data_IF_160314262547
#
_entry.id   IF_160314262547
#
_cell.length_a   1.000
_cell.length_b   1.000
_cell.length_c   1.000
_cell.angle_alpha   90.00
_cell.angle_beta   90.00
_cell.angle_gamma   90.00
#
_symmetry.space_group_name_H-M   'P 1'
#
loop_
_entity.id
_entity.type
_entity.pdbx_description
1 polymer ?
#
# COMPACT_ATOMS: atom_id res chain seq x y z
N UNK A 1 12.00 -25.70 -39.87
CA UNK A 1 12.41 -24.67 -38.92
C UNK A 1 10.92 -24.14 -38.18
N UNK A 2 10.49 -24.73 -37.14
CA UNK A 2 9.07 -24.69 -36.81
C UNK A 2 9.82 -23.21 -35.99
N UNK A 3 8.58 -22.36 -35.91
CA UNK A 3 8.92 -20.91 -35.24
C UNK A 3 7.97 -21.78 -33.68
N UNK A 4 9.40 -21.76 -32.74
CA UNK A 4 9.10 -21.90 -31.53
C UNK A 4 8.27 -20.58 -30.98
N UNK A 5 6.88 -21.63 -30.49
CA UNK A 5 5.70 -20.47 -30.55
C UNK A 5 6.87 -20.00 -28.97
N UNK A 6 6.75 -18.85 -28.70
CA UNK A 6 6.71 -18.22 -27.39
C UNK A 6 5.79 -18.75 -26.65
N UNK A 7 5.53 -19.85 -25.50
CA UNK A 7 5.03 -19.78 -24.81
C UNK A 7 4.76 -18.91 -23.86
N UNK A 8 4.65 -17.33 -23.62
CA UNK A 8 4.51 -16.90 -22.73
C UNK A 8 3.56 -17.11 -21.96
N UNK A 9 3.83 -17.55 -20.63
CA UNK A 9 2.69 -17.98 -19.34
C UNK A 9 1.50 -16.61 -19.61
N UNK A 10 0.16 -16.95 -20.29
CA UNK A 10 -0.85 -16.02 -19.90
C UNK A 10 -1.17 -15.24 -18.60
N UNK A 11 -0.53 -14.40 -18.47
CA UNK A 11 -1.14 -13.56 -16.89
C UNK A 11 -1.89 -14.21 -16.77
N UNK A 12 -2.61 -14.46 -15.12
CA UNK A 12 -3.88 -14.75 -15.26
C UNK A 12 -4.80 -13.40 -14.43
N UNK A 13 -5.93 -14.03 -14.06
CA UNK A 13 -6.74 -12.85 -14.08
C UNK A 13 -6.41 -12.55 -12.43
N UNK A 14 -6.65 -13.51 -11.47
CA UNK A 14 -5.45 -13.60 -10.26
C UNK A 14 -4.29 -12.38 -10.09
N UNK A 15 -3.60 -12.34 -11.40
CA UNK A 15 -2.18 -11.28 -11.43
C UNK A 15 -2.27 -10.07 -12.03
N UNK A 16 -3.70 -9.93 -12.94
CA UNK A 16 -4.06 -8.80 -13.12
C UNK A 16 -4.58 -8.00 -12.17
N UNK A 17 -5.73 -8.99 -11.88
CA UNK A 17 -6.08 -8.24 -10.27
C UNK A 17 -5.92 -7.54 -9.31
N UNK A 18 -4.50 -8.33 -8.88
CA UNK A 18 -3.43 -8.18 -8.14
C UNK A 18 -3.06 -6.78 -8.17
N UNK A 19 -2.35 -6.77 -9.34
CA UNK A 19 -1.66 -5.47 -9.94
C UNK A 19 -2.49 -4.61 -9.70
N UNK A 20 -4.20 -4.65 -9.88
CA UNK A 20 -4.76 -3.61 -10.61
C UNK A 20 -5.29 -3.15 -8.96
N UNK A 21 -4.92 -3.94 -7.98
CA UNK A 21 -5.45 -3.86 -6.33
C UNK A 21 -4.24 -3.25 -5.81
N UNK A 22 -2.82 -3.37 -6.24
CA UNK A 22 -1.75 -2.58 -5.63
C UNK A 22 -1.40 -1.44 -6.22
N UNK A 23 -1.88 -1.05 -7.30
CA UNK A 23 -1.96 0.45 -8.05
C UNK A 23 -3.38 1.14 -7.41
N UNK A 24 -4.25 0.75 -7.83
CA UNK A 24 -5.38 1.48 -6.53
C UNK A 24 -5.03 1.97 -4.94
N UNK A 25 -4.36 1.02 -4.53
CA UNK A 25 -3.76 1.64 -3.01
C UNK A 25 -2.72 2.27 -3.28
N UNK A 26 -1.51 1.95 -4.26
CA UNK A 26 -0.91 3.43 -4.79
C UNK A 26 -1.16 4.44 -4.86
N UNK A 27 -2.45 4.85 -5.29
CA UNK A 27 -3.02 6.05 -5.94
C UNK A 27 -3.91 6.56 -4.83
N UNK A 28 -4.17 5.80 -3.41
CA UNK A 28 -4.53 6.16 -2.28
C UNK A 28 -3.85 6.65 -1.46
N UNK A 29 -2.22 6.14 -1.53
CA UNK A 29 -1.32 6.76 -0.94
C UNK A 29 -0.52 7.47 -1.07
N UNK A 30 -0.33 7.81 -2.42
CA UNK A 30 -0.02 8.97 -2.86
C UNK A 30 -0.81 10.38 -2.82
N UNK A 31 -2.30 10.32 -2.76
CA UNK A 31 -3.39 11.26 -1.90
C UNK A 31 -3.07 11.95 -0.75
N UNK A 32 -2.95 10.41 0.06
CA UNK A 32 -2.73 10.61 1.70
C UNK A 32 -1.24 11.34 1.38
N UNK A 33 -0.23 11.03 0.77
CA UNK A 33 0.67 11.88 0.72
C UNK A 33 0.52 13.42 0.23
N UNK A 34 -0.44 13.72 -0.23
CA UNK A 34 -0.50 15.15 -0.93
C UNK A 34 -1.12 15.67 0.06
N UNK A 35 -1.75 14.50 1.45
CA UNK A 35 -2.83 15.79 2.13
C UNK A 35 -2.04 15.89 3.30
N UNK A 36 -0.62 15.47 3.73
CA UNK A 36 0.28 15.58 4.71
C UNK A 36 1.08 16.44 3.95
N UNK A 37 1.41 16.84 2.70
CA UNK A 37 1.96 17.79 2.65
C UNK A 37 1.14 19.32 2.07
N UNK A 38 -0.26 19.27 1.78
CA UNK A 38 -1.25 20.29 1.90
C UNK A 38 -1.47 20.88 3.37
N UNK A 39 -0.90 19.77 4.33
CA UNK A 39 -1.28 20.43 5.69
C UNK A 39 -0.08 21.31 6.20
N UNK A 40 0.94 20.42 5.99
CA UNK A 40 2.62 20.86 6.66
C UNK A 40 2.91 22.34 5.92
N UNK A 41 2.51 22.36 4.59
CA UNK A 41 3.05 23.58 3.99
C UNK A 41 2.03 25.04 4.19
N UNK A 42 0.71 24.10 5.33
CA UNK A 42 -0.58 25.60 5.64
C UNK A 42 -1.63 26.21 4.55
N UNK A 43 -1.79 24.50 3.78
CA UNK A 43 -2.46 25.08 2.55
C UNK A 43 -3.34 24.54 3.02
N UNK A 44 -3.89 23.82 4.00
CA UNK A 44 -5.38 22.99 4.03
C UNK A 44 -5.54 23.56 5.89
N UNK A 45 -6.50 23.24 6.09
CA UNK A 45 -6.59 23.73 7.70
C UNK A 45 -6.35 25.13 8.22
N UNK A 46 -6.92 25.77 7.12
CA UNK A 46 -6.91 27.22 7.37
C UNK A 46 -5.31 27.97 8.06
N UNK A 47 -4.45 27.09 7.68
CA UNK A 47 -3.26 27.04 7.61
C UNK A 47 -2.38 27.06 9.27
N UNK A 48 -3.56 26.52 10.21
CA UNK A 48 -3.27 26.01 11.69
C UNK A 48 -2.85 25.09 11.73
N UNK A 49 -2.70 24.00 10.64
CA UNK A 49 -1.82 23.00 11.00
C UNK A 49 -0.64 22.72 10.00
N UNK A 50 0.06 23.97 9.98
CA UNK A 50 1.40 23.98 8.86
C UNK A 50 2.53 23.57 10.26
N UNK A 51 3.52 23.31 9.88
CA UNK A 51 4.72 22.54 10.22
C UNK A 51 5.34 23.25 12.13
N UNK A 52 5.33 24.58 11.89
CA UNK A 52 5.83 25.22 12.63
C UNK A 52 4.84 25.47 14.09
N UNK A 53 3.51 24.92 13.70
CA UNK A 53 2.41 25.37 14.58
C UNK A 53 2.19 24.08 15.22
N UNK A 54 2.61 23.03 14.81
CA UNK A 54 2.60 21.54 15.35
C UNK A 54 3.39 21.29 16.35
N UNK A 55 2.79 20.55 17.01
CA UNK A 55 3.21 19.76 18.45
C UNK A 55 4.71 18.81 18.22
N UNK A 56 5.39 18.70 18.96
CA UNK A 56 6.54 17.48 18.66
C UNK A 56 5.89 16.33 18.03
N UNK A 57 5.28 15.73 18.46
CA UNK A 57 4.71 14.49 17.91
C UNK A 57 3.73 14.22 16.71
N UNK A 58 3.20 15.09 16.31
CA UNK A 58 2.89 15.93 15.21
C UNK A 58 3.88 16.35 13.83
N UNK A 59 4.21 17.26 14.45
CA UNK A 59 6.30 17.19 13.79
C UNK A 59 6.50 15.67 12.96
N UNK A 60 7.19 15.06 13.68
CA UNK A 60 7.65 13.71 13.82
C UNK A 60 6.78 13.21 12.99
N UNK A 61 5.63 12.74 13.06
CA UNK A 61 4.66 11.86 12.40
C UNK A 61 4.25 12.14 11.32
N UNK A 62 3.81 13.64 11.02
CA UNK A 62 3.31 14.36 10.26
C UNK A 62 4.50 14.47 8.64
N UNK A 63 5.43 14.76 9.42
CA UNK A 63 6.79 14.93 8.31
C UNK A 63 7.30 13.07 7.70
N UNK A 64 7.41 12.44 8.60
CA UNK A 64 7.57 10.82 8.02
C UNK A 64 6.50 10.89 7.20
N UNK A 65 5.11 10.48 7.97
CA UNK A 65 4.22 10.14 7.03
C UNK A 65 3.84 11.01 5.74
N UNK A 66 4.19 12.29 5.75
CA UNK A 66 4.27 12.67 3.70
C UNK A 66 5.28 12.29 3.30
N UNK A 67 6.63 11.19 3.96
CA UNK A 67 7.80 11.19 3.25
C UNK A 67 7.38 9.56 2.76
N UNK A 68 6.87 9.04 3.75
CA UNK A 68 6.71 7.39 3.19
C UNK A 68 5.75 6.82 2.51
N UNK A 69 4.57 7.80 2.67
CA UNK A 69 3.53 7.52 1.78
C UNK A 69 3.46 7.51 0.11
N UNK A 70 4.93 8.74 -0.15
CA UNK A 70 4.82 8.65 -1.74
C UNK A 70 5.83 7.64 -1.80
N UNK A 71 6.82 7.04 -1.35
CA UNK A 71 7.97 5.72 -1.00
C UNK A 71 6.58 5.04 -1.33
N UNK A 72 5.77 4.13 -0.46
CA UNK A 72 5.07 3.38 -1.05
C UNK A 72 3.85 3.44 -1.79
N UNK A 73 3.53 4.19 -2.12
CA UNK A 73 2.74 4.85 -3.39
C UNK A 73 3.46 4.27 -4.62
N UNK A 74 5.12 5.09 -4.51
CA UNK A 74 5.63 4.57 -6.13
C UNK A 74 6.13 2.78 -5.78
N UNK A 75 6.68 2.46 -4.94
CA UNK A 75 6.31 0.81 -4.70
C UNK A 75 5.60 -0.04 -5.20
N UNK A 76 4.36 0.54 -4.59
CA UNK A 76 3.22 0.15 -5.01
C UNK A 76 2.73 -0.29 -6.43
N UNK A 77 2.70 1.29 -7.17
CA UNK A 77 2.74 1.36 -8.53
C UNK A 77 3.56 0.90 -9.54
N UNK A 78 5.46 0.52 -8.93
CA UNK A 78 5.96 -0.10 -9.70
C UNK A 78 5.83 -1.32 -9.97
N UNK A 79 5.59 -1.91 -8.52
CA UNK A 79 4.89 -3.74 -8.15
C UNK A 79 6.18 -4.18 -7.45
N UNK A 80 7.25 -3.19 -7.14
CA UNK A 80 8.46 -3.57 -6.44
C UNK A 80 8.32 -4.21 -4.92
N UNK A 81 9.02 -5.75 -4.61
CA UNK A 81 8.69 -6.28 -3.33
C UNK A 81 8.85 -5.12 -1.62
N UNK A 82 9.42 -3.68 -2.52
CA UNK A 82 9.44 -3.44 -0.86
C UNK A 82 7.82 -2.27 -0.98
N UNK A 83 7.18 -2.48 -1.95
CA UNK A 83 6.16 -1.44 -2.01
C UNK A 83 5.17 -1.88 -0.66
N UNK A 84 4.55 -3.05 -0.54
CA UNK A 84 4.01 -3.61 0.57
C UNK A 84 4.32 -3.06 2.03
N UNK A 85 5.68 -3.55 1.86
CA UNK A 85 6.89 -3.16 3.52
C UNK A 85 6.34 -1.57 3.57
N UNK A 86 6.71 -1.24 2.58
CA UNK A 86 6.94 0.71 3.47
C UNK A 86 5.21 1.08 3.32
N UNK A 87 4.68 0.48 3.07
CA UNK A 87 2.96 0.81 2.99
C UNK A 87 2.88 0.10 4.72
N UNK A 88 3.08 -1.04 5.12
CA UNK A 88 2.82 -1.32 6.66
C UNK A 88 3.00 -0.35 6.98
N UNK A 89 4.49 0.27 7.04
CA UNK A 89 5.14 0.97 7.67
C UNK A 89 4.23 2.01 8.10
N UNK A 90 3.78 2.97 6.86
CA UNK A 90 2.97 3.96 6.83
C UNK A 90 1.28 3.73 7.53
N UNK A 91 0.71 2.41 7.50
CA UNK A 91 -0.42 1.89 7.85
C UNK A 91 -0.46 1.96 9.11
N UNK A 92 0.55 0.73 9.64
CA UNK A 92 0.79 0.99 10.90
C UNK A 92 1.43 2.65 11.65
N UNK A 93 2.08 3.36 11.27
CA UNK A 93 2.00 4.48 11.85
C UNK A 93 0.46 5.28 12.07
N UNK A 94 -0.37 5.49 10.74
CA UNK A 94 -1.74 6.43 11.19
C UNK A 94 -2.84 5.36 12.09
N UNK A 95 -2.40 3.79 11.68
CA UNK A 95 -3.05 2.94 12.86
C UNK A 95 -2.39 3.10 14.72
N UNK A 96 -1.24 3.53 14.85
CA UNK A 96 -0.95 3.40 16.30
C UNK A 96 -1.38 4.92 16.14
N UNK A 97 -0.96 6.19 15.42
CA UNK A 97 -1.96 7.12 15.44
C UNK A 97 -3.11 7.90 16.15
N UNK A 98 -4.26 7.03 15.39
CA UNK A 98 -5.38 7.32 15.91
C UNK A 98 -6.36 5.98 16.50
N UNK A 99 -5.20 5.03 16.68
CA UNK A 99 -5.91 3.79 17.91
C UNK A 99 -5.39 3.82 19.14
N UNK A 100 -4.30 4.04 19.08
CA UNK A 100 -3.54 3.91 20.69
C UNK A 100 -3.11 5.47 21.03
N UNK A 101 -2.91 6.83 20.09
CA UNK A 101 -2.50 7.79 20.55
C UNK A 101 -3.68 8.41 20.28
N UNK A 102 -5.25 8.56 20.16
CA UNK A 102 -5.79 9.28 20.09
C UNK A 102 -6.03 10.65 20.83
N UNK A 103 -5.78 10.61 21.71
CA UNK A 103 -5.48 12.13 22.51
C UNK A 103 -4.32 13.01 22.31
N UNK A 104 -3.67 12.56 21.22
CA UNK A 104 -2.65 13.50 20.97
C UNK A 104 -3.13 13.75 19.63
N UNK A 105 -3.26 12.88 18.46
CA UNK A 105 -3.96 12.89 16.86
C UNK A 105 -5.01 12.62 16.62
N UNK A 106 -5.89 13.02 17.88
CA UNK A 106 -7.25 12.97 17.31
C UNK A 106 -7.67 11.31 17.00
N UNK A 107 -8.70 11.36 17.03
CA UNK A 107 -9.50 9.99 15.81
C UNK A 107 -10.37 10.46 14.80
N UNK A 108 -9.58 9.01 14.15
CA UNK A 108 -9.74 8.92 12.55
C UNK A 108 -10.18 7.52 12.69
N UNK A 109 -11.51 6.57 12.69
CA UNK A 109 -11.30 5.48 12.90
C UNK A 109 -11.81 4.81 11.25
N UNK A 110 -12.02 5.74 10.85
CA UNK A 110 -12.26 5.63 9.12
C UNK A 110 -10.93 5.04 8.45
N UNK A 111 -9.81 5.73 8.94
CA UNK A 111 -8.69 5.52 8.27
C UNK A 111 -7.60 4.44 8.80
N UNK A 112 -7.85 4.02 9.87
CA UNK A 112 -7.86 2.44 10.44
C UNK A 112 -8.57 0.73 9.82
N UNK A 113 -9.66 1.74 9.83
CA UNK A 113 -10.65 0.32 8.93
C UNK A 113 -10.14 0.47 7.52
N UNK A 114 -9.91 1.25 6.82
CA UNK A 114 -9.36 1.69 5.56
C UNK A 114 -8.08 0.46 5.39
N UNK A 115 -6.56 0.98 6.23
CA UNK A 115 -5.42 0.08 6.05
C UNK A 115 -6.17 -1.31 6.29
N UNK A 116 -6.88 -2.11 7.55
CA UNK A 116 -7.20 -3.27 7.75
C UNK A 116 -8.05 -3.71 6.65
N UNK A 117 -8.87 -3.04 5.75
CA UNK A 117 -9.39 -3.68 5.14
C UNK A 117 -8.52 -4.11 3.58
N UNK A 118 -7.62 -3.07 3.75
CA UNK A 118 -6.39 -3.45 2.47
C UNK A 118 -5.54 -4.45 2.96
N UNK A 119 -4.90 -4.55 4.12
CA UNK A 119 -3.96 -5.79 4.70
C UNK A 119 -5.02 -7.07 4.30
N UNK A 120 -5.97 -6.79 4.83
CA UNK A 120 -7.03 -8.32 4.67
C UNK A 120 -7.05 -8.58 2.95
N UNK A 121 -7.12 -7.63 2.36
CA UNK A 121 -7.51 -7.98 0.68
C UNK A 121 -5.97 -8.35 0.16
N UNK A 122 -4.72 -7.99 0.67
CA UNK A 122 -3.56 -8.08 -0.07
C UNK A 122 -3.36 -9.80 1.11
N UNK A 123 -3.34 -10.28 1.71
CA UNK A 123 -3.32 -11.39 2.42
C UNK A 123 -4.40 -12.59 1.72
N UNK A 124 -5.63 -12.00 1.38
CA UNK A 124 -6.30 -12.95 0.52
C UNK A 124 -5.56 -13.39 -0.89
N UNK A 125 -5.09 -12.02 -1.65
CA UNK A 125 -4.38 -11.98 -2.58
C UNK A 125 -3.15 -13.27 -2.94
N UNK A 126 -2.54 -12.94 -1.93
CA UNK A 126 -0.81 -13.37 -1.65
C UNK A 126 -1.16 -15.00 -1.24
N UNK A 127 -2.38 -15.23 -0.66
CA UNK A 127 -3.01 -16.77 -0.52
C UNK A 127 -3.06 -17.20 -1.62
N UNK A 128 -4.01 -16.58 -2.38
CA UNK A 128 -4.76 -17.03 -4.02
C UNK A 128 -3.84 -17.28 -4.83
N UNK A 129 -2.61 -16.33 -5.06
CA UNK A 129 -1.51 -16.44 -5.61
C UNK A 129 -0.81 -17.54 -5.48
N UNK A 130 -0.41 -17.83 -4.35
CA UNK A 130 0.36 -19.00 -3.85
C UNK A 130 0.08 -20.22 -4.11
N UNK A 131 -1.79 -20.55 -3.97
CA UNK A 131 -2.47 -21.52 -4.50
C UNK A 131 -2.49 -22.16 -5.84
N UNK A 132 -2.44 -21.17 -6.81
CA UNK A 132 -2.63 -21.04 -8.24
C UNK A 132 -0.69 -21.17 -8.41
N UNK A 133 0.08 -20.59 -7.94
CA UNK A 133 1.48 -20.96 -7.90
C UNK A 133 1.48 -23.04 -7.72
N UNK A 134 1.23 -23.61 -6.67
CA UNK A 134 1.25 -24.70 -6.32
C UNK A 134 0.76 -25.87 -7.09
N UNK A 135 -1.03 -25.24 -8.24
CA UNK A 135 -1.52 -26.12 -8.74
C UNK A 135 -1.11 -26.00 -10.27
N UNK A 136 0.00 -25.12 -10.68
CA UNK A 136 0.46 -25.22 -11.60
C UNK A 136 2.09 -25.93 -11.50
N UNK A 137 2.96 -26.40 -10.24
CA UNK A 137 4.05 -26.69 -10.33
C UNK A 137 3.29 -28.40 -10.33
N UNK A 138 2.30 -28.65 -9.71
CA UNK A 138 1.78 -29.90 -9.99
C UNK A 138 1.30 -30.61 -11.19
N UNK A 139 0.80 -29.33 -12.31
CA UNK A 139 0.27 -30.32 -13.41
C UNK A 139 1.61 -30.36 -14.23
N UNK A 140 2.21 -29.61 -14.10
CA UNK A 140 3.74 -29.77 -14.88
C UNK A 140 4.63 -31.07 -14.68
N UNK A 141 4.10 -31.43 -13.24
CA UNK A 141 5.13 -32.77 -13.11
C UNK A 141 4.32 -34.41 -13.44
N UNK A 142 3.11 -33.94 -14.09
CA UNK A 142 2.09 -34.92 -14.24
C UNK A 142 2.35 -35.25 -15.55
N UNK A 143 2.83 -33.93 -16.27
CA UNK A 143 2.97 -34.22 -17.63
C UNK A 143 4.40 -34.20 -18.09
N UNK A 144 5.26 -34.67 -17.15
CA UNK A 144 6.55 -35.59 -17.66
C UNK A 144 6.82 -36.78 -17.65
N UNK A 145 7.13 -37.37 -19.00
CA UNK A 145 7.29 -38.50 -19.61
C UNK A 145 8.16 -39.49 -18.21
#
# INVERSE_FOLDING_TARGET
MEPDSSTLPKNTLTDILFVLFLRLIAIGCFWLGLQYWSMLVGYSLEGHARFDLLNLPWKVAGAGLAVVFPVAALGLWLTVSWGPVIWVLAAGGQALMYGLWPQIFGSNPLIVILHACVAVLYCIFRILLWQEHRRRQQQVMVDLP
#
